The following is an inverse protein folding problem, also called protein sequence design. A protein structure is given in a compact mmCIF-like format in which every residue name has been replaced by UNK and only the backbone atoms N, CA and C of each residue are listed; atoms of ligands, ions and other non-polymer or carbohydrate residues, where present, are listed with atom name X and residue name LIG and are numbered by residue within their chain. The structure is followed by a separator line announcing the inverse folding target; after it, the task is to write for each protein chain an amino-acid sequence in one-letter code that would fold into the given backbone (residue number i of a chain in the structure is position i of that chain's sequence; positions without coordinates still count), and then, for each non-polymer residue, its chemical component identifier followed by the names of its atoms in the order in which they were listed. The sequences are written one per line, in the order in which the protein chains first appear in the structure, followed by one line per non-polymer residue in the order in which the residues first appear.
data_IF_879732545728
#
_entry.id   IF_879732545728
#
_cell.length_a   1.000
_cell.length_b   1.000
_cell.length_c   1.000
_cell.angle_alpha   90.00
_cell.angle_beta   90.00
_cell.angle_gamma   90.00
#
_symmetry.space_group_name_H-M   'P 1'
#
loop_
_entity.id
_entity.type
_entity.pdbx_description
1 polymer ?
#
# COMPACT_ATOMS: atom_id res chain seq x y z
N UNK A 1 -5.65 34.82 10.59
CA UNK A 1 -5.61 34.32 9.77
C UNK A 1 -5.93 33.27 9.29
N UNK A 2 -6.89 33.63 8.11
CA UNK A 2 -7.58 32.93 7.60
C UNK A 2 -6.91 31.51 6.60
N UNK A 3 -7.00 30.20 6.74
CA UNK A 3 -6.37 29.30 6.14
C UNK A 3 -6.87 28.82 5.14
N UNK A 4 -6.36 29.63 3.27
CA UNK A 4 -7.59 29.25 2.40
C UNK A 4 -6.95 28.06 1.25
N UNK A 5 -7.79 26.94 1.50
CA UNK A 5 -7.35 25.70 1.10
C UNK A 5 -7.52 25.81 -0.92
N UNK A 6 -6.35 25.47 -1.07
CA UNK A 6 -6.47 25.26 -2.81
C UNK A 6 -5.90 23.92 -3.11
N UNK A 7 -7.15 23.55 -3.86
CA UNK A 7 -6.72 21.57 -4.18
C UNK A 7 -5.44 21.50 -5.04
N UNK A 8 -4.50 20.75 -4.84
CA UNK A 8 -3.34 20.62 -5.66
C UNK A 8 -3.50 19.31 -6.54
N UNK A 9 -3.11 19.57 -7.80
CA UNK A 9 -3.74 18.45 -8.91
C UNK A 9 -2.08 17.68 -8.47
N UNK A 10 -2.06 15.95 -8.46
CA UNK A 10 -1.19 15.23 -8.49
C UNK A 10 -1.53 14.80 -9.69
N UNK A 11 0.14 14.30 -10.09
CA UNK A 11 0.11 13.38 -11.20
C UNK A 11 0.02 12.01 -11.63
N UNK A 12 -1.75 11.41 -11.33
CA UNK A 12 -2.24 10.69 -11.14
C UNK A 12 -2.65 10.08 -12.06
N UNK A 13 -2.96 8.94 -12.25
CA UNK A 13 -3.68 8.01 -13.19
C UNK A 13 -5.27 8.46 -14.20
N UNK A 14 -5.29 8.50 -15.32
CA UNK A 14 -6.64 9.32 -15.40
C UNK A 14 -8.03 7.84 -15.03
N UNK A 15 -8.82 8.31 -14.53
CA UNK A 15 -9.99 6.85 -13.93
C UNK A 15 -10.33 6.96 -12.40
N UNK A 16 -9.87 7.63 -12.04
CA UNK A 16 -9.66 7.75 -10.33
C UNK A 16 -8.96 6.46 -9.70
N UNK A 17 -8.58 6.92 -8.72
CA UNK A 17 -8.41 5.50 -7.67
C UNK A 17 -8.93 5.49 -6.26
N UNK A 18 -8.89 4.29 -5.55
CA UNK A 18 -10.56 3.82 -5.05
C UNK A 18 -9.47 3.55 -3.55
N UNK A 19 -7.94 4.06 -3.12
CA UNK A 19 -7.66 4.20 -1.93
C UNK A 19 -6.08 4.72 -2.27
N UNK A 20 -5.77 5.54 -0.92
CA UNK A 20 -4.36 6.39 -1.11
C UNK A 20 -4.24 5.70 0.55
N UNK A 21 -2.72 5.52 0.53
CA UNK A 21 -2.13 5.01 1.84
C UNK A 21 -1.05 5.87 1.56
N UNK A 22 -0.57 6.07 2.98
CA UNK A 22 0.84 7.19 3.20
C UNK A 22 1.80 6.37 4.33
N UNK A 23 3.32 6.38 3.45
CA UNK A 23 4.16 6.12 4.70
C UNK A 23 5.13 7.19 4.86
N UNK A 24 4.91 8.42 6.15
CA UNK A 24 5.60 9.60 5.72
C UNK A 24 6.91 9.15 6.12
N UNK A 25 7.56 8.53 6.93
CA UNK A 25 8.77 7.84 7.38
C UNK A 25 9.75 7.75 5.83
N UNK A 26 9.39 7.66 5.04
CA UNK A 26 9.76 7.47 3.81
C UNK A 26 8.85 8.35 2.21
N UNK A 27 8.04 8.99 2.58
CA UNK A 27 7.97 9.87 1.80
C UNK A 27 7.24 9.22 0.93
N UNK A 28 6.48 7.76 1.08
CA UNK A 28 6.11 7.38 0.05
C UNK A 28 4.51 7.06 0.24
N UNK A 29 3.90 6.78 -0.63
CA UNK A 29 2.38 6.76 -0.67
C UNK A 29 1.90 5.18 -1.44
N UNK A 30 0.66 5.11 -1.28
CA UNK A 30 0.14 4.00 -2.22
C UNK A 30 -1.27 3.91 -2.57
N UNK A 31 -0.99 4.10 -4.10
CA UNK A 31 -2.60 4.91 -4.85
C UNK A 31 -2.61 3.37 -5.49
N UNK A 32 -4.69 3.00 -4.89
CA UNK A 32 -4.96 1.76 -5.53
C UNK A 32 -5.85 2.04 -6.51
N UNK A 33 -5.79 1.59 -7.84
CA UNK A 33 -6.76 1.85 -9.14
C UNK A 33 -7.35 0.74 -9.44
N UNK A 34 -8.78 0.91 -9.81
CA UNK A 34 -9.95 -0.49 -10.60
C UNK A 34 -9.06 -0.94 -11.50
N UNK A 35 -9.21 -1.88 -12.50
CA UNK A 35 -9.49 -2.17 -13.51
C UNK A 35 -10.20 -1.44 -14.18
N UNK A 36 -9.85 -1.38 -15.80
CA UNK A 36 -10.48 -0.50 -16.39
C UNK A 36 -10.11 -0.94 -18.01
N UNK A 37 -10.53 -0.06 -19.05
CA UNK A 37 -10.16 -0.99 -20.40
C UNK A 37 -8.88 -0.82 -20.63
N UNK A 38 -7.92 -0.14 -20.20
CA UNK A 38 -7.23 -0.03 -20.40
C UNK A 38 -5.77 -1.33 -19.28
N UNK A 39 -6.81 -1.39 -18.55
CA UNK A 39 -6.02 -2.47 -17.29
C UNK A 39 -7.21 -3.21 -16.72
N UNK A 40 -6.77 -4.23 -17.41
CA UNK A 40 -7.52 -5.71 -17.05
C UNK A 40 -7.47 -6.47 -15.76
N UNK A 41 -6.57 -5.21 -14.81
CA UNK A 41 -6.50 -5.89 -13.21
C UNK A 41 -6.51 -4.60 -12.43
N UNK A 42 -6.56 -5.09 -11.08
CA UNK A 42 -5.97 -3.75 -10.16
C UNK A 42 -4.96 -3.39 -10.16
N UNK A 43 -4.47 -2.36 -9.67
CA UNK A 43 -3.05 -1.79 -9.66
C UNK A 43 -3.00 -1.18 -8.45
N UNK A 44 -2.12 -1.35 -7.75
CA UNK A 44 -1.54 -0.16 -6.48
C UNK A 44 0.01 0.19 -6.99
N UNK A 45 -0.05 1.17 -6.67
CA UNK A 45 1.15 2.01 -6.83
C UNK A 45 1.99 2.48 -6.18
N UNK A 46 3.10 2.36 -6.33
CA UNK A 46 4.29 3.02 -4.79
C UNK A 46 4.11 4.20 -5.61
N UNK A 47 4.20 5.61 -5.08
CA UNK A 47 4.62 6.49 -5.77
C UNK A 47 5.23 7.73 -4.29
N UNK A 48 6.58 7.78 -5.26
CA UNK A 48 7.86 8.77 -4.27
C UNK A 48 7.01 9.90 -4.46
N UNK A 49 6.70 10.81 -3.38
CA UNK A 49 6.80 12.31 -3.38
C UNK A 49 7.91 13.48 -4.08
N UNK A 50 7.55 14.07 -4.43
CA UNK A 50 8.52 15.52 -4.51
C UNK A 50 8.00 16.72 -4.40
N UNK A 51 8.51 17.78 -4.56
CA UNK A 51 8.68 18.68 -4.90
C UNK A 51 9.34 19.72 -5.45
N UNK A 52 8.92 20.85 -5.86
CA UNK A 52 10.28 21.76 -6.25
C UNK A 52 9.80 23.01 -6.08
N UNK A 53 10.18 24.43 -6.05
CA UNK A 53 9.91 25.59 -6.11
C UNK A 53 9.54 26.35 -7.25
N UNK A 54 8.41 27.04 -7.39
CA UNK A 54 8.10 28.14 -8.55
C UNK A 54 8.84 29.17 -8.06
N UNK A 55 9.10 29.99 -9.32
CA UNK A 55 9.32 31.73 -9.43
C UNK A 55 9.18 32.38 -8.13
N UNK A 56 8.21 32.08 -7.47
CA UNK A 56 7.75 33.00 -6.35
C UNK A 56 8.15 32.31 -5.08
N UNK A 57 8.87 31.04 -5.19
CA UNK A 57 9.43 30.15 -4.11
C UNK A 57 8.40 29.28 -3.46
N UNK A 58 7.19 29.22 -4.03
CA UNK A 58 5.90 28.29 -3.37
C UNK A 58 5.97 27.18 -3.74
N UNK A 59 6.30 26.05 -2.90
CA UNK A 59 6.19 24.57 -2.73
C UNK A 59 5.02 24.19 -4.19
N UNK A 60 5.75 23.61 -5.30
CA UNK A 60 4.89 23.03 -6.28
C UNK A 60 5.31 21.35 -5.74
N UNK A 61 3.88 20.44 -5.06
CA UNK A 61 4.33 18.92 -4.78
C UNK A 61 3.99 18.21 -6.26
N UNK A 62 4.51 17.08 -6.38
CA UNK A 62 4.48 16.44 -7.51
C UNK A 62 4.58 14.20 -6.80
N UNK A 63 4.51 13.51 -7.32
CA UNK A 63 5.29 12.30 -6.88
C UNK A 63 5.63 11.61 -8.39
N UNK A 64 5.72 10.36 -8.48
CA UNK A 64 6.58 9.88 -9.35
C UNK A 64 6.28 7.94 -9.12
N UNK A 65 5.92 7.33 -10.05
CA UNK A 65 5.64 5.98 -9.46
C UNK A 65 7.44 5.69 -9.54
N UNK A 66 7.16 4.18 -8.12
CA UNK A 66 8.76 3.52 -8.48
C UNK A 66 8.48 2.05 -8.60
N UNK A 67 6.96 1.61 -8.34
CA UNK A 67 6.91 0.03 -8.13
C UNK A 67 4.78 -0.10 -8.54
N UNK A 68 4.46 -0.79 -9.52
CA UNK A 68 3.45 -0.89 -9.42
C UNK A 68 3.01 -2.67 -8.83
N UNK A 69 2.08 -2.61 -8.12
CA UNK A 69 1.82 -4.21 -7.79
C UNK A 69 0.44 -4.48 -8.12
N UNK A 70 0.28 -5.99 -9.18
CA UNK A 70 -0.71 -6.28 -9.94
C UNK A 70 -1.63 -7.38 -9.11
N UNK A 71 -3.24 -6.85 -8.77
CA UNK A 71 -4.22 -7.57 -8.22
C UNK A 71 -4.62 -8.74 -9.07
N UNK A 72 -6.09 -8.87 -9.07
CA UNK A 72 -6.67 -9.65 -9.52
C UNK A 72 -7.83 -8.79 -10.34
N UNK A 73 -8.48 -9.25 -11.60
CA UNK A 73 -9.40 -9.03 -12.44
C UNK A 73 -10.30 -7.82 -11.89
N UNK A 74 -10.86 -8.32 -10.73
CA UNK A 74 -11.52 -7.86 -9.89
C UNK A 74 -11.84 -6.69 -9.04
N UNK A 75 -12.34 -6.20 -8.55
CA UNK A 75 -12.44 -5.30 -7.42
C UNK A 75 -13.97 -4.55 -6.83
N UNK A 76 -14.56 -5.22 -6.95
CA UNK A 76 -15.91 -4.53 -6.26
C UNK A 76 -16.12 -4.39 -4.65
N UNK A 77 -15.01 -5.06 -4.06
CA UNK A 77 -14.93 -4.70 -2.53
C UNK A 77 -13.36 -3.76 -2.67
N UNK A 78 -13.48 -2.34 -1.80
CA UNK A 78 -12.71 -1.39 -1.81
C UNK A 78 -11.97 -1.65 -0.91
N UNK A 79 -10.94 -2.51 -0.81
CA UNK A 79 -9.86 -3.13 -0.11
C UNK A 79 -9.13 -2.11 0.36
N UNK A 80 -9.19 -1.47 1.63
CA UNK A 80 -8.12 -0.60 2.28
C UNK A 80 -7.01 -1.08 2.40
N UNK A 81 -6.02 -1.24 1.46
CA UNK A 81 -4.58 -1.60 1.49
C UNK A 81 -3.39 -0.94 2.31
N UNK A 82 -2.49 -1.17 2.97
CA UNK A 82 -1.08 -1.23 3.45
C UNK A 82 -0.07 -0.72 3.31
N UNK A 83 0.66 -0.22 3.77
CA UNK A 83 2.12 0.29 3.35
C UNK A 83 2.73 0.53 4.81
N UNK A 84 3.93 -0.02 5.02
CA UNK A 84 4.64 0.09 6.53
C UNK A 84 5.99 -0.29 6.54
N UNK A 85 6.98 0.16 6.87
CA UNK A 85 7.86 0.08 7.42
C UNK A 85 8.40 -1.70 7.51
N UNK A 86 9.14 -2.48 6.65
CA UNK A 86 9.46 -4.02 7.71
C UNK A 86 9.82 -3.74 9.19
N UNK A 87 9.09 -4.59 9.47
CA UNK A 87 9.68 -5.66 11.45
C UNK A 87 10.67 -5.42 11.35
N UNK A 88 11.88 -5.47 10.36
CA UNK A 88 13.05 -6.09 10.65
C UNK A 88 13.75 -4.34 10.42
N UNK A 89 13.29 -3.34 10.36
CA UNK A 89 13.98 -2.13 10.68
C UNK A 89 15.13 -1.75 10.12
N UNK A 90 15.25 -2.42 8.92
CA UNK A 90 16.58 -2.24 8.16
C UNK A 90 16.38 -1.08 6.87
N UNK A 91 15.02 -0.31 7.05
CA UNK A 91 14.60 0.98 6.33
C UNK A 91 13.81 0.51 4.97
N UNK A 92 13.75 -0.84 4.74
CA UNK A 92 12.67 -1.07 3.49
C UNK A 92 11.44 -1.00 3.91
N UNK A 93 10.64 -0.99 3.12
CA UNK A 93 9.02 -1.05 2.85
C UNK A 93 8.13 -2.41 2.26
N UNK A 94 7.21 -2.77 3.53
CA UNK A 94 6.38 -3.81 3.01
C UNK A 94 4.93 -2.90 2.35
N UNK A 95 4.38 -3.69 1.17
CA UNK A 95 3.17 -3.18 0.56
C UNK A 95 2.37 -4.54 0.65
N UNK A 96 1.07 -4.31 1.65
CA UNK A 96 0.11 -5.25 1.17
C UNK A 96 -1.15 -5.10 0.36
N UNK A 97 -1.60 -6.01 -0.23
CA UNK A 97 -2.37 -5.54 -1.35
C UNK A 97 -3.99 -6.66 -0.68
N UNK A 98 -5.08 -6.16 -1.07
CA UNK A 98 -6.34 -7.21 -1.33
C UNK A 98 -6.55 -7.66 -2.46
N UNK A 99 -6.57 -9.30 -2.71
CA UNK A 99 -7.02 -9.90 -3.79
C UNK A 99 -8.45 -10.95 -3.67
N UNK A 100 -9.04 -10.00 -4.73
CA UNK A 100 -10.78 -10.69 -4.35
C UNK A 100 -10.93 -12.06 -4.95
N UNK A 101 -10.04 -12.04 -6.09
CA UNK A 101 -10.42 -13.50 -6.78
C UNK A 101 -9.32 -14.69 -5.99
N UNK A 102 -8.27 -14.33 -5.14
CA UNK A 102 -8.01 -15.48 -4.36
C UNK A 102 -8.55 -14.95 -2.79
N UNK A 103 -9.02 -14.36 -2.35
CA UNK A 103 -9.89 -14.44 -1.39
C UNK A 103 -8.75 -13.87 -0.41
N UNK A 104 -7.19 -13.43 -0.79
CA UNK A 104 -6.29 -13.08 -0.14
C UNK A 104 -5.87 -11.84 0.49
N UNK A 105 -5.20 -11.86 0.88
CA UNK A 105 -4.10 -10.39 1.06
C UNK A 105 -2.36 -10.78 0.36
N UNK A 106 -2.12 -10.03 -0.23
CA UNK A 106 -0.40 -9.91 -1.02
C UNK A 106 0.55 -9.27 -0.27
N UNK A 107 1.33 -9.99 0.40
CA UNK A 107 2.55 -9.27 0.76
C UNK A 107 3.62 -8.57 -0.34
N UNK A 108 3.95 -7.82 -0.41
CA UNK A 108 5.02 -7.43 -1.40
C UNK A 108 6.20 -6.65 -0.49
N UNK A 109 7.38 -6.60 -1.41
CA UNK A 109 8.07 -6.18 -0.97
C UNK A 109 8.42 -5.00 -1.53
N UNK A 110 8.52 -4.10 -1.06
CA UNK A 110 8.11 -2.52 -2.10
C UNK A 110 9.61 -2.16 -3.05
N UNK A 111 10.92 -2.69 -2.52
CA UNK A 111 12.24 -2.42 -3.43
C UNK A 111 12.28 -3.05 -4.61
N UNK A 112 11.84 -4.53 -4.53
CA UNK A 112 12.23 -5.43 -5.80
C UNK A 112 11.10 -5.80 -6.34
N UNK A 113 9.50 -5.02 -5.35
CA UNK A 113 8.55 -5.16 -6.20
C UNK A 113 7.99 -7.07 -6.42
N UNK A 114 8.33 -7.84 -5.57
CA UNK A 114 8.47 -9.24 -5.12
C UNK A 114 7.56 -9.51 -4.76
N UNK A 115 6.13 -10.86 -4.81
CA UNK A 115 5.35 -10.73 -3.68
C UNK A 115 6.25 -11.87 -2.92
N UNK A 116 6.28 -11.46 -1.46
CA UNK A 116 6.59 -11.98 -0.32
C UNK A 116 5.81 -13.48 0.21
N UNK A 117 4.31 -13.28 0.27
CA UNK A 117 3.05 -14.06 0.56
C UNK A 117 2.23 -13.86 0.38
N UNK A 118 1.79 -14.99 0.51
CA UNK A 118 -0.35 -14.54 -0.19
C UNK A 118 -0.72 -15.42 1.14
N UNK A 119 -1.29 -14.25 2.38
CA UNK A 119 -2.22 -14.52 3.59
C UNK A 119 -3.65 -15.19 2.96
N UNK A 120 -3.65 -16.35 3.00
CA UNK A 120 -5.16 -17.13 2.63
C UNK A 120 -6.02 -16.70 3.91
N UNK A 121 -7.14 -15.74 3.56
CA UNK A 121 -8.23 -15.34 3.82
C UNK A 121 -9.90 -15.93 3.91
N UNK A 122 -9.77 -16.72 3.29
CA UNK A 122 -11.20 -17.56 2.83
C UNK A 122 -12.07 -16.73 2.45
N UNK A 123 -11.98 -15.88 2.16
CA UNK A 123 -13.14 -14.28 1.98
C UNK A 123 -12.34 -13.43 2.16
N UNK A 124 -12.97 -12.39 0.72
CA UNK A 124 -12.49 -11.04 0.56
C UNK A 124 -11.87 -10.47 1.41
N UNK A 125 -10.84 -9.70 2.15
CA UNK A 125 -9.90 -8.70 2.52
C UNK A 125 -10.88 -7.42 2.43
N UNK A 126 -11.22 -6.69 3.49
CA UNK A 126 -11.48 -5.36 3.58
C UNK A 126 -10.87 -4.21 4.06
N UNK A 127 -9.48 -4.66 5.13
CA UNK A 127 -9.04 -3.73 5.36
C UNK A 127 -7.95 -4.20 5.96
N UNK A 128 -6.27 -4.08 5.76
CA UNK A 128 -5.49 -4.55 6.28
C UNK A 128 -4.49 -3.44 6.85
N UNK A 129 -4.16 -4.22 8.28
CA UNK A 129 -4.10 -2.97 9.58
C UNK A 129 -1.92 -3.49 10.22
N UNK A 130 -1.48 -2.96 9.89
CA UNK A 130 -0.15 -3.26 10.55
C UNK A 130 0.04 -2.25 11.79
N UNK A 131 0.57 -3.67 13.06
CA UNK A 131 0.26 -3.04 14.36
C UNK A 131 1.34 -3.84 15.16
N UNK A 132 1.76 -2.63 16.42
CA UNK A 132 2.95 -3.91 17.00
C UNK A 132 2.38 -3.66 18.53
N UNK A 133 2.51 -4.68 19.12
CA UNK A 133 2.60 -4.69 20.49
C UNK A 133 3.22 -5.24 21.44
N UNK A 134 3.78 -5.33 22.88
CA UNK A 134 5.02 -5.65 23.24
C UNK A 134 6.07 -5.81 22.67
N UNK A 135 6.31 -4.79 21.82
CA UNK A 135 8.13 -5.21 20.65
C UNK A 135 7.53 -6.10 19.56
N UNK A 136 6.54 -6.87 19.62
CA UNK A 136 6.38 -7.90 18.56
C UNK A 136 5.17 -6.87 17.32
N UNK A 137 5.87 -7.11 16.18
CA UNK A 137 5.04 -6.67 15.33
C UNK A 137 3.92 -7.47 14.54
N UNK A 138 2.70 -7.03 14.13
CA UNK A 138 1.49 -7.86 13.58
C UNK A 138 0.61 -7.18 12.72
N UNK A 139 0.41 -8.16 11.69
CA UNK A 139 -0.25 -7.61 10.77
C UNK A 139 -2.12 -8.21 10.60
N UNK A 140 -2.89 -7.33 10.99
CA UNK A 140 -4.32 -8.33 10.78
C UNK A 140 -5.10 -7.38 9.26
N UNK A 141 -5.69 -8.69 8.84
CA UNK A 141 -6.75 -8.80 7.77
C UNK A 141 -8.21 -8.50 8.40
N UNK A 142 -8.79 -7.74 7.66
CA UNK A 142 -10.09 -8.04 8.19
C UNK A 142 -11.08 -8.28 6.97
N UNK A 143 -11.95 -9.49 7.13
CA UNK A 143 -13.11 -9.49 6.13
C UNK A 143 -14.46 -9.47 7.09
N UNK A 144 -15.35 -9.72 5.79
CA UNK A 144 -16.94 -9.03 6.87
C UNK A 144 -17.35 -9.67 7.83
N UNK A 145 -16.44 -10.65 8.28
CA UNK A 145 -16.61 -11.68 9.41
C UNK A 145 -15.74 -12.17 10.43
N UNK A 146 -14.33 -11.95 10.04
CA UNK A 146 -13.49 -12.25 10.79
C UNK A 146 -12.22 -11.17 10.62
N UNK A 147 -11.47 -11.26 11.63
CA UNK A 147 -10.51 -10.59 11.81
C UNK A 147 -9.24 -11.60 12.38
N UNK A 148 -7.81 -11.68 10.81
CA UNK A 148 -6.89 -12.78 10.47
C UNK A 148 -6.07 -11.88 11.68
N UNK A 149 -5.25 -12.26 13.00
CA UNK A 149 -3.86 -11.62 12.96
C UNK A 149 -2.98 -12.42 12.74
N UNK A 150 -1.83 -12.08 11.90
CA UNK A 150 -0.10 -12.57 11.73
C UNK A 150 0.33 -12.17 12.27
N UNK A 151 1.64 -13.30 12.78
CA UNK A 151 2.32 -12.37 13.99
C UNK A 151 3.97 -12.31 12.38
N UNK A 152 5.07 -11.30 12.68
CA UNK A 152 5.95 -11.33 12.12
C UNK A 152 7.03 -12.05 12.72
N UNK A 153 7.54 -13.17 12.26
CA UNK A 153 8.83 -14.30 12.90
C UNK A 153 9.87 -13.80 12.33
N UNK A 154 11.34 -13.30 12.37
CA UNK A 154 12.30 -12.94 11.89
C UNK A 154 12.60 -14.73 11.75
N UNK A 155 13.02 -15.35 10.42
CA UNK A 155 13.50 -16.43 10.52
C UNK A 155 14.87 -16.09 10.46
N UNK A 156 15.92 -16.27 11.58
CA UNK A 156 17.29 -16.41 12.02
C UNK A 156 17.75 -17.69 10.57
N UNK A 157 18.01 -16.43 9.63
CA UNK A 157 18.70 -17.45 8.42
C UNK A 157 20.20 -17.91 8.81
N UNK A 158 20.94 -18.39 10.17
CA UNK A 158 21.89 -18.40 10.70
C UNK A 158 22.16 -19.62 11.89
N UNK A 159 21.38 -20.13 12.63
CA UNK A 159 21.21 -21.11 13.91
C UNK A 159 21.61 -22.14 12.83
N UNK A 160 22.38 -22.86 12.76
CA UNK A 160 22.76 -24.33 12.35
C UNK A 160 24.55 -24.50 13.26
#
# INVERSE_FOLDING_TARGET
MGFTHWPHVMPMEPGGCIDFQTESSTRHCLVTYRPDKNHSTLRSVLMEMSYKLDDAGEPICSCHSVQTFRGGPTCKLLTKSAIFQNPENDGSILVCTGDEVSNSALLWDAGSGSLLQELQANQPVLDICPFQVNHNSYLATLTEKMVHIHSFTVTCQGCL
#
